data_IF_614736984265
#
_entry.id   IF_614736984265
#
_cell.length_a   1.000
_cell.length_b   1.000
_cell.length_c   1.000
_cell.angle_alpha   90.00
_cell.angle_beta   90.00
_cell.angle_gamma   90.00
#
_symmetry.space_group_name_H-M   'P 1'
#
loop_
_entity.id
_entity.type
_entity.pdbx_description
1 polymer ?
#
# COMPACT_ATOMS: atom_id res chain seq x y z
N UNK A 1 -12.33 -15.78 18.57
CA UNK A 1 -11.24 -15.56 17.07
C UNK A 1 -12.05 -14.00 16.59
N UNK A 2 -12.75 -13.72 16.53
CA UNK A 2 -13.79 -12.71 15.65
C UNK A 2 -12.50 -11.32 15.82
N UNK A 3 -12.33 -11.15 17.47
CA UNK A 3 -11.82 -9.52 17.51
C UNK A 3 -10.76 -9.76 17.27
N UNK A 4 -9.63 -11.19 16.72
CA UNK A 4 -8.49 -11.13 16.29
C UNK A 4 -8.47 -10.93 14.55
N UNK A 5 -9.37 -11.70 14.29
CA UNK A 5 -9.35 -11.26 12.69
C UNK A 5 -9.62 -9.78 12.56
N UNK A 6 -10.35 -8.61 13.45
CA UNK A 6 -10.96 -7.37 13.26
C UNK A 6 -9.77 -6.79 13.56
N UNK A 7 -9.07 -7.49 14.84
CA UNK A 7 -7.98 -6.15 15.06
C UNK A 7 -6.58 -6.53 13.67
N UNK A 8 -6.38 -7.72 13.32
CA UNK A 8 -5.52 -7.96 11.96
C UNK A 8 -6.17 -6.99 11.01
N UNK A 9 -7.20 -6.83 10.81
CA UNK A 9 -7.44 -5.69 9.69
C UNK A 9 -7.64 -5.07 9.75
N UNK A 10 -7.75 -4.28 10.88
CA UNK A 10 -7.59 -2.84 10.94
C UNK A 10 -5.68 -2.66 11.13
N UNK A 11 -4.74 -3.49 11.37
CA UNK A 11 -3.62 -3.21 11.86
C UNK A 11 -3.29 -3.31 10.45
N UNK A 12 -3.81 -4.00 9.35
CA UNK A 12 -3.02 -3.91 8.23
C UNK A 12 -3.73 -2.75 7.59
N UNK A 13 -5.12 -2.74 7.31
CA UNK A 13 -5.33 -1.37 6.77
C UNK A 13 -4.73 -0.69 7.26
N UNK A 14 -4.34 -0.02 8.54
CA UNK A 14 -3.33 1.12 8.80
C UNK A 14 -1.91 1.11 8.32
N UNK A 15 -1.57 -0.31 7.87
CA UNK A 15 -0.18 0.13 7.24
C UNK A 15 -0.59 0.54 5.81
N UNK A 16 -1.30 -0.02 5.72
CA UNK A 16 -1.60 0.47 3.92
C UNK A 16 -1.80 1.28 3.48
N UNK A 17 -2.15 2.34 4.90
CA UNK A 17 -2.96 3.73 4.73
C UNK A 17 -1.35 4.88 4.63
N UNK A 18 -0.04 3.76 5.07
CA UNK A 18 0.63 4.71 5.14
C UNK A 18 1.22 5.41 3.78
N UNK A 19 1.40 4.88 2.87
CA UNK A 19 1.66 4.99 1.02
C UNK A 19 0.59 5.96 0.70
N UNK A 20 -0.36 6.58 1.98
CA UNK A 20 -0.84 7.63 1.07
C UNK A 20 -0.43 9.49 1.17
N UNK A 21 0.41 9.47 2.26
CA UNK A 21 1.54 10.34 1.90
C UNK A 21 1.90 10.84 0.75
N UNK A 22 2.64 9.40 0.34
CA UNK A 22 2.34 9.89 -1.52
C UNK A 22 2.18 10.45 -2.35
N UNK A 23 0.56 10.49 -1.84
CA UNK A 23 -0.82 11.22 -2.50
C UNK A 23 -0.78 12.89 -2.64
N UNK A 24 -0.35 13.19 -1.27
CA UNK A 24 0.07 15.01 -1.28
C UNK A 24 1.41 15.26 -2.13
N UNK A 25 2.45 14.28 -2.73
CA UNK A 25 3.38 14.23 -3.85
C UNK A 25 4.90 14.43 -3.36
N UNK A 26 5.37 14.57 -4.30
CA UNK A 26 6.95 14.86 -4.34
C UNK A 26 7.32 15.95 -3.44
N UNK A 27 6.66 17.40 -3.30
CA UNK A 27 6.95 17.93 -1.88
C UNK A 27 6.93 18.08 -1.21
N UNK A 28 6.04 16.72 -0.24
CA UNK A 28 5.79 16.89 1.20
C UNK A 28 6.95 15.63 1.64
N UNK A 29 6.75 14.75 0.26
CA UNK A 29 7.94 14.08 0.58
C UNK A 29 9.23 14.39 0.44
N UNK A 30 9.66 14.96 -0.31
CA UNK A 30 10.83 15.90 0.21
C UNK A 30 11.44 16.57 1.47
N UNK A 31 10.13 17.12 1.69
CA UNK A 31 10.23 17.69 3.53
C UNK A 31 10.22 16.75 4.62
N UNK A 32 9.81 15.53 4.23
CA UNK A 32 9.84 14.36 5.32
C UNK A 32 10.99 13.64 5.16
N UNK A 33 11.05 13.16 3.98
CA UNK A 33 12.73 12.53 3.98
C UNK A 33 14.09 13.01 2.94
N UNK A 34 13.63 13.77 2.49
CA UNK A 34 14.87 14.50 1.84
C UNK A 34 15.04 14.24 0.39
N UNK A 35 14.10 13.15 -0.20
CA UNK A 35 14.09 13.17 -1.34
C UNK A 35 13.62 13.76 -2.61
N UNK A 36 14.18 14.78 -3.34
CA UNK A 36 13.76 15.23 -4.39
C UNK A 36 13.01 14.52 -5.74
N UNK A 37 12.16 14.04 -5.77
CA UNK A 37 11.66 12.97 -7.00
C UNK A 37 10.97 14.09 -8.22
N UNK A 38 12.57 14.16 -8.85
CA UNK A 38 12.96 15.22 -10.18
C UNK A 38 12.16 14.64 -11.49
N UNK A 39 11.76 13.53 -11.23
CA UNK A 39 11.40 12.78 -12.61
C UNK A 39 9.35 12.63 -12.46
N UNK A 40 8.99 13.59 -13.50
CA UNK A 40 7.31 13.55 -13.59
C UNK A 40 6.71 12.21 -13.68
N UNK A 41 7.37 11.08 -14.47
CA UNK A 41 6.51 9.91 -14.54
C UNK A 41 6.98 9.15 -13.16
N UNK A 42 7.87 9.55 -12.56
CA UNK A 42 8.50 8.58 -11.18
C UNK A 42 7.00 8.96 -10.01
N UNK A 43 6.68 10.43 -10.22
CA UNK A 43 6.38 10.88 -9.22
C UNK A 43 4.50 10.78 -9.40
N UNK A 44 4.27 10.80 -10.75
CA UNK A 44 2.85 10.33 -11.32
C UNK A 44 2.52 8.66 -10.99
N UNK A 45 3.70 7.60 -11.04
CA UNK A 45 3.78 6.55 -10.53
C UNK A 45 3.45 6.14 -8.88
N UNK A 46 4.22 6.97 -8.05
CA UNK A 46 4.36 6.92 -6.89
C UNK A 46 2.89 7.25 -6.27
N UNK A 47 2.55 8.56 -6.90
CA UNK A 47 0.76 8.33 -6.66
C UNK A 47 -0.02 7.50 -6.79
N UNK A 48 -0.03 6.92 -8.01
CA UNK A 48 -0.42 5.96 -8.35
C UNK A 48 -0.52 4.93 -7.62
N UNK A 49 0.21 3.90 -7.07
CA UNK A 49 0.68 3.59 -6.04
C UNK A 49 0.17 3.80 -4.46
N UNK A 50 0.32 4.80 -4.15
CA UNK A 50 0.08 5.68 -2.88
C UNK A 50 -1.97 5.58 -3.07
N UNK A 51 -2.40 5.69 -4.00
CA UNK A 51 -3.90 5.37 -4.09
C UNK A 51 -4.36 4.17 -4.62
N UNK A 52 -3.81 3.36 -4.56
CA UNK A 52 -3.98 1.85 -4.92
C UNK A 52 -3.86 1.25 -3.37
N UNK A 53 -2.69 1.35 -2.75
CA UNK A 53 -2.82 1.28 -1.29
C UNK A 53 -4.01 1.64 -0.19
N UNK A 54 -3.94 3.23 -0.65
CA UNK A 54 -5.67 4.02 -0.22
C UNK A 54 -6.64 2.98 -0.20
N UNK A 55 -6.95 2.69 -1.23
CA UNK A 55 -8.18 1.81 -1.60
C UNK A 55 -8.06 0.77 -0.65
N UNK A 56 -7.34 0.16 -0.89
CA UNK A 56 -6.91 -1.39 0.08
C UNK A 56 -7.21 -1.52 1.31
N UNK A 57 -6.57 -0.34 1.70
CA UNK A 57 -6.49 -0.28 3.35
C UNK A 57 -7.91 0.43 3.76
N UNK A 58 -8.56 1.22 3.34
CA UNK A 58 -9.71 1.04 3.28
C UNK A 58 -10.97 0.38 3.34
N UNK A 59 -10.38 -0.60 2.15
CA UNK A 59 -11.19 -2.00 2.40
C UNK A 59 -10.81 -3.12 3.54
N UNK A 60 -9.86 -2.90 3.60
CA UNK A 60 -9.25 -3.80 4.89
C UNK A 60 -10.29 -3.13 6.75
N UNK A 61 -9.85 -1.80 6.58
CA UNK A 61 -10.71 -1.27 7.75
C UNK A 61 -12.30 -1.14 7.62
N UNK A 62 -12.68 -1.09 6.28
CA UNK A 62 -14.41 -2.22 6.17
C UNK A 62 -14.41 -3.14 6.26
N UNK A 63 -13.86 -4.11 5.69
CA UNK A 63 -13.73 -5.33 6.17
C UNK A 63 -13.62 -5.85 7.38
N UNK A 64 -12.98 -5.19 8.63
CA UNK A 64 -13.12 -5.34 9.47
C UNK A 64 -14.52 -5.40 10.45
N UNK A 65 -14.97 -4.45 9.81
CA UNK A 65 -16.20 -4.26 10.65
C UNK A 65 -17.77 -5.49 9.94
N UNK A 66 -17.37 -6.16 8.81
CA UNK A 66 -18.34 -6.57 7.80
C UNK A 66 -17.26 -8.08 7.43
N UNK A 67 -17.88 -9.39 8.34
CA UNK A 67 -17.67 -10.37 8.52
C UNK A 67 -17.66 -11.13 6.83
N UNK A 68 -18.55 -10.83 6.33
CA UNK A 68 -18.71 -10.98 4.87
C UNK A 68 -17.21 -10.63 3.63
N UNK A 69 -16.61 -9.37 4.53
CA UNK A 69 -15.80 -9.08 3.23
C UNK A 69 -14.46 -9.78 3.94
N UNK A 70 -14.18 -10.23 4.91
CA UNK A 70 -13.17 -10.70 5.57
C UNK A 70 -11.94 -11.13 5.18
N UNK A 71 -12.83 -12.42 4.54
CA UNK A 71 -12.15 -13.36 3.79
C UNK A 71 -11.32 -12.89 1.87
N UNK A 72 -11.92 -12.23 1.69
CA UNK A 72 -11.80 -11.00 0.38
C UNK A 72 -11.19 -10.25 0.52
N UNK A 73 -10.57 -9.59 1.82
CA UNK A 73 -10.42 -8.58 2.21
C UNK A 73 -8.55 -9.28 2.64
N UNK A 74 -8.48 -10.06 3.16
CA UNK A 74 -7.54 -10.90 3.55
C UNK A 74 -6.51 -11.00 2.16
N UNK A 75 -7.57 -11.94 1.52
CA UNK A 75 -6.73 -12.28 0.16
C UNK A 75 -6.07 -10.96 -0.96
N UNK A 76 -7.14 -10.21 -1.00
CA UNK A 76 -5.98 -8.92 -1.33
C UNK A 76 -5.07 -8.11 -1.01
N UNK A 77 -4.99 -8.33 0.41
CA UNK A 77 -4.35 -7.21 1.33
C UNK A 77 -3.21 -8.40 1.19
N UNK A 78 -2.42 -9.55 1.48
CA UNK A 78 -1.64 -10.67 1.02
C UNK A 78 -1.29 -10.73 -0.47
N UNK A 79 -2.27 -10.15 -1.62
CA UNK A 79 -1.30 -10.52 -2.64
C UNK A 79 -0.86 -8.92 -2.91
N UNK A 80 -1.39 -7.88 -1.94
CA UNK A 80 -0.66 -5.99 -2.19
C UNK A 80 0.66 -6.67 -1.41
N UNK A 81 0.71 -7.72 -0.30
CA UNK A 81 2.22 -7.48 0.34
C UNK A 81 3.29 -8.47 -0.56
N UNK A 82 3.13 -9.54 -0.96
CA UNK A 82 3.56 -10.32 -1.53
C UNK A 82 4.32 -9.45 -3.10
N UNK A 83 3.01 -9.08 -3.71
CA UNK A 83 3.45 -8.24 -4.87
C UNK A 83 4.55 -6.85 -4.58
N UNK A 84 4.22 -6.44 -3.28
CA UNK A 84 5.36 -5.68 -2.78
C UNK A 84 6.94 -5.94 -2.42
N UNK A 85 6.88 -7.11 -1.76
CA UNK A 85 7.55 -7.71 -1.39
C UNK A 85 8.92 -8.41 -2.36
N UNK A 86 7.73 -9.06 -3.33
CA UNK A 86 8.21 -9.52 -4.62
C UNK A 86 9.69 -9.08 -5.25
N UNK A 87 11.09 -9.09 -5.25
CA UNK A 87 11.66 -8.85 -5.60
C UNK A 87 11.72 -8.25 -7.33
N UNK A 88 12.15 -7.25 -7.76
CA UNK A 88 11.73 -7.58 -9.41
C UNK A 88 13.18 -8.30 -10.06
N UNK A 89 12.74 -8.60 -10.92
CA UNK A 89 13.14 -9.23 -12.17
C UNK A 89 14.69 -9.06 -12.20
N UNK A 90 15.98 -9.56 -12.04
CA UNK A 90 17.10 -9.44 -12.28
C UNK A 90 17.24 -8.51 -13.58
N UNK A 91 17.54 -7.65 -14.11
CA UNK A 91 17.87 -7.21 -15.40
C UNK A 91 18.99 -7.94 -15.72
N UNK A 92 19.23 -8.77 -16.67
CA UNK A 92 20.10 -9.18 -17.79
C UNK A 92 21.08 -8.03 -18.10
N UNK A 93 21.91 -7.52 -17.38
CA UNK A 93 22.76 -6.66 -17.77
C UNK A 93 24.29 -7.26 -17.39
N UNK A 94 24.10 -8.67 -17.38
CA UNK A 94 25.66 -8.85 -17.14
C UNK A 94 25.98 -9.88 -18.53
N UNK A 95 25.73 -9.04 -19.70
CA UNK A 95 26.64 -9.27 -20.73
C UNK A 95 27.72 -8.50 -21.34
#
# INVERSE_FOLDING_TARGET
MRHLVTAALLLAGIVHLLPVAGVLGGPRLAALYGVQVADPNLDLLLRHRAVLFALLGLLLCAAAFRPVLQAPALIAGLASLVSFLSPPPRAASDR
#
